data_IF_439964632030
#
_entry.id   IF_439964632030
#
_cell.length_a   1.000
_cell.length_b   1.000
_cell.length_c   1.000
_cell.angle_alpha   90.00
_cell.angle_beta   90.00
_cell.angle_gamma   90.00
#
_symmetry.space_group_name_H-M   'P 1'
#
loop_
_entity.id
_entity.type
_entity.pdbx_description
1 polymer ?
#
# COMPACT_ATOMS: atom_id res chain seq x y z
N UNK A 1 -11.26 -20.02 4.12
CA UNK A 1 -12.33 -18.22 4.06
C UNK A 1 -12.10 -17.68 3.33
N UNK A 2 -13.20 -17.17 2.73
CA UNK A 2 -12.87 -16.11 1.50
C UNK A 2 -14.29 -14.95 1.89
N UNK A 3 -14.46 -13.76 0.75
CA UNK A 3 -15.04 -12.84 1.05
C UNK A 3 -16.15 -13.18 0.01
N UNK A 4 -17.48 -12.42 0.19
CA UNK A 4 -18.06 -11.73 -0.77
C UNK A 4 -19.06 -10.72 -0.49
N UNK A 5 -19.67 -10.12 -1.62
CA UNK A 5 -20.60 -8.81 -1.60
C UNK A 5 -22.05 -9.27 -2.20
N UNK A 6 -22.39 -10.03 -3.18
CA UNK A 6 -23.42 -10.50 -3.78
C UNK A 6 -24.34 -11.82 -3.61
N UNK A 7 -25.45 -11.77 -4.31
CA UNK A 7 -26.15 -12.89 -3.92
C UNK A 7 -25.52 -14.51 -4.81
N UNK A 8 -24.63 -13.81 -6.29
CA UNK A 8 -24.48 -14.66 -7.18
C UNK A 8 -23.63 -15.76 -6.74
N UNK A 9 -22.32 -14.76 -5.59
CA UNK A 9 -21.12 -15.28 -5.14
C UNK A 9 -21.82 -16.35 -4.25
N UNK A 10 -22.77 -16.19 -3.32
CA UNK A 10 -23.56 -17.30 -2.11
C UNK A 10 -23.75 -18.36 -2.82
N UNK A 11 -24.41 -18.19 -4.59
CA UNK A 11 -25.17 -19.19 -5.10
C UNK A 11 -23.93 -20.23 -5.73
N UNK A 12 -22.56 -19.86 -6.30
CA UNK A 12 -21.40 -20.20 -6.77
C UNK A 12 -21.08 -20.84 -5.51
N UNK A 13 -20.40 -20.48 -4.07
CA UNK A 13 -20.02 -21.35 -2.86
C UNK A 13 -20.83 -22.26 -2.56
N UNK A 14 -21.86 -22.62 -2.44
CA UNK A 14 -23.14 -23.08 -2.03
C UNK A 14 -22.84 -24.27 -2.85
N UNK A 15 -22.53 -23.96 -4.31
CA UNK A 15 -22.47 -25.14 -4.97
C UNK A 15 -20.87 -25.92 -5.24
N UNK A 16 -20.05 -25.35 -5.18
CA UNK A 16 -18.60 -25.55 -5.32
C UNK A 16 -17.70 -25.71 -4.29
N UNK A 17 -17.99 -25.15 -3.07
CA UNK A 17 -17.53 -24.48 -1.63
C UNK A 17 -18.56 -25.07 -0.69
N UNK A 18 -19.23 -25.41 -0.29
CA UNK A 18 -20.02 -25.89 0.53
C UNK A 18 -20.22 -25.59 2.05
N UNK A 19 -18.77 -25.76 2.71
CA UNK A 19 -17.89 -25.88 3.79
C UNK A 19 -16.98 -24.71 4.38
N UNK A 20 -17.12 -23.45 3.00
CA UNK A 20 -16.42 -22.14 3.14
C UNK A 20 -16.75 -21.87 4.38
N UNK A 21 -15.96 -21.04 4.84
CA UNK A 21 -15.98 -19.61 5.63
C UNK A 21 -16.15 -18.46 5.12
N UNK A 22 -17.22 -18.02 5.40
CA UNK A 22 -17.39 -16.73 4.27
C UNK A 22 -17.28 -14.90 5.08
N UNK A 23 -16.65 -14.06 4.37
CA UNK A 23 -16.85 -13.04 5.08
C UNK A 23 -17.36 -11.83 4.18
N UNK A 24 -18.80 -11.34 4.76
CA UNK A 24 -19.30 -10.68 4.32
C UNK A 24 -18.16 -9.33 4.06
N UNK A 25 -18.22 -8.79 2.65
CA UNK A 25 -17.46 -7.57 2.22
C UNK A 25 -18.40 -6.05 2.41
N UNK A 26 -18.41 -5.22 3.43
CA UNK A 26 -19.57 -3.94 3.24
C UNK A 26 -18.67 -2.76 2.52
N UNK A 27 -19.48 -2.26 2.21
CA UNK A 27 -19.40 -0.85 1.06
C UNK A 27 -18.60 -0.16 2.57
N UNK A 28 -17.69 1.17 2.27
CA UNK A 28 -17.06 2.08 2.69
C UNK A 28 -17.16 3.47 2.15
N UNK A 29 -17.25 4.49 2.70
CA UNK A 29 -16.90 5.66 2.62
C UNK A 29 -15.70 5.94 1.89
N UNK A 30 -14.73 5.40 0.80
CA UNK A 30 -13.56 5.72 0.20
C UNK A 30 -13.24 7.11 -0.82
N UNK A 31 -14.04 7.58 -0.67
CA UNK A 31 -14.06 9.27 -1.35
C UNK A 31 -13.20 9.92 -1.43
N UNK A 32 -11.92 9.64 -0.18
CA UNK A 32 -10.76 10.36 0.29
C UNK A 32 -9.83 9.28 0.22
N UNK A 33 -9.73 8.92 -0.75
CA UNK A 33 -9.10 7.63 -0.98
C UNK A 33 -8.13 7.87 -2.21
N UNK A 34 -6.99 7.69 -2.87
CA UNK A 34 -5.87 7.49 -3.74
C UNK A 34 -6.80 6.80 -5.25
N UNK A 35 -7.28 5.57 -4.89
CA UNK A 35 -7.63 4.21 -4.93
C UNK A 35 -9.05 3.78 -4.80
N UNK A 36 -10.22 3.84 -5.36
CA UNK A 36 -11.47 3.46 -4.48
C UNK A 36 -11.97 2.60 -5.28
N UNK A 37 -12.79 1.42 -4.38
CA UNK A 37 -12.50 0.26 -4.24
C UNK A 37 -14.24 0.09 -4.17
N UNK A 38 -15.16 0.90 -3.49
CA UNK A 38 -16.34 0.81 -2.50
C UNK A 38 -17.36 0.71 -4.23
N UNK A 39 -17.29 1.31 -5.39
CA UNK A 39 -18.00 1.28 -6.88
C UNK A 39 -17.65 -0.03 -7.72
N UNK A 40 -16.81 -0.95 -7.47
CA UNK A 40 -16.30 -2.35 -7.86
C UNK A 40 -17.46 -3.37 -6.64
N UNK A 41 -16.86 -2.89 -5.25
CA UNK A 41 -17.27 -3.88 -4.40
C UNK A 41 -17.50 -3.68 -2.98
N UNK A 42 -17.96 -4.34 -2.36
CA UNK A 42 -18.59 -4.43 -1.31
C UNK A 42 -20.64 -4.23 -0.96
N UNK A 43 -20.63 -4.69 -0.64
CA UNK A 43 -22.54 -4.83 -0.01
C UNK A 43 -22.75 -3.42 0.88
N UNK A 44 -23.91 -2.22 0.09
CA UNK A 44 -24.57 -1.89 0.41
C UNK A 44 -24.83 -1.96 2.37
N UNK A 45 -25.15 -1.07 3.60
CA UNK A 45 -25.65 -1.68 4.30
C UNK A 45 -27.14 -2.54 4.21
N UNK A 46 -27.93 -1.49 3.29
CA UNK A 46 -28.98 -1.68 3.09
C UNK A 46 -29.22 -3.37 2.69
N UNK A 47 -28.32 -3.68 1.64
CA UNK A 47 -28.45 -5.25 1.21
C UNK A 47 -27.92 -6.24 2.23
N UNK A 48 -27.09 -5.89 3.32
CA UNK A 48 -26.52 -6.93 4.00
C UNK A 48 -27.57 -8.46 4.81
N UNK A 49 -28.94 -7.37 5.28
CA UNK A 49 -29.74 -8.19 5.62
C UNK A 49 -30.17 -9.56 4.75
N UNK A 50 -30.55 -8.81 3.24
CA UNK A 50 -30.83 -9.98 2.61
C UNK A 50 -29.71 -11.03 1.97
N UNK A 51 -28.60 -10.42 1.72
CA UNK A 51 -27.30 -11.49 1.93
C UNK A 51 -27.32 -12.73 3.15
N UNK A 52 -27.07 -11.97 4.10
CA UNK A 52 -27.77 -12.89 5.38
C UNK A 52 -28.85 -14.05 5.55
N UNK A 53 -30.06 -13.33 5.20
CA UNK A 53 -31.33 -14.27 4.81
C UNK A 53 -30.68 -15.37 3.73
N UNK A 54 -30.34 -15.03 2.66
CA UNK A 54 -30.23 -16.11 1.84
C UNK A 54 -28.73 -16.67 1.77
N UNK A 55 -27.75 -15.91 2.68
CA UNK A 55 -26.95 -17.48 2.90
C UNK A 55 -27.54 -18.36 3.98
N UNK A 56 -28.61 -18.21 4.52
CA UNK A 56 -29.21 -18.79 5.56
C UNK A 56 -29.84 -19.68 4.84
N UNK A 57 -30.53 -19.42 3.56
CA UNK A 57 -31.46 -20.08 2.76
C UNK A 57 -30.80 -21.44 2.16
N UNK A 58 -29.13 -20.88 1.99
CA UNK A 58 -28.18 -21.58 1.30
C UNK A 58 -27.30 -22.44 2.54
N UNK A 59 -27.83 -22.49 3.43
CA UNK A 59 -26.78 -23.01 4.22
C UNK A 59 -25.16 -22.79 4.09
N UNK A 60 -25.02 -21.39 3.97
CA UNK A 60 -23.57 -20.70 3.75
C UNK A 60 -23.15 -20.32 5.38
N UNK A 61 -22.10 -21.06 6.19
CA UNK A 61 -21.15 -20.44 7.06
C UNK A 61 -20.54 -18.85 7.19
N UNK A 62 -21.46 -18.39 7.74
CA UNK A 62 -20.78 -16.99 7.61
C UNK A 62 -20.24 -16.40 8.69
N UNK A 63 -19.03 -15.93 9.38
CA UNK A 63 -17.94 -15.92 10.22
C UNK A 63 -17.78 -14.92 10.41
N UNK A 64 -17.99 -13.74 9.72
CA UNK A 64 -17.34 -12.30 9.91
C UNK A 64 -17.86 -11.16 9.00
N UNK A 65 -17.08 -10.03 8.67
CA UNK A 65 -17.39 -8.83 7.97
C UNK A 65 -16.02 -8.84 7.36
N UNK A 66 -15.94 -7.95 6.46
CA UNK A 66 -14.68 -7.01 5.78
C UNK A 66 -15.14 -6.00 5.52
N UNK A 67 -14.49 -4.82 5.19
CA UNK A 67 -13.78 -4.10 4.44
C UNK A 67 -12.82 -3.61 4.37
N UNK A 68 -12.73 -2.33 3.20
CA UNK A 68 -11.49 -1.93 2.44
C UNK A 68 -11.94 -0.15 2.39
N UNK A 69 -11.42 0.81 3.32
CA UNK A 69 -11.17 2.09 3.06
C UNK A 69 -10.86 2.85 1.69
N UNK A 70 -10.06 1.86 1.20
CA UNK A 70 -9.51 2.44 -0.37
C UNK A 70 -7.90 2.69 -0.14
N UNK A 71 -7.15 2.57 -1.26
CA UNK A 71 -5.36 2.54 -1.28
C UNK A 71 -5.18 4.08 -1.05
N UNK A 72 -4.09 4.21 0.00
CA UNK A 72 -3.89 5.92 0.45
C UNK A 72 -4.94 6.25 0.95
N UNK A 73 -5.74 5.74 1.75
CA UNK A 73 -7.06 6.41 2.84
C UNK A 73 -6.45 7.48 3.14
N UNK A 74 -7.04 9.15 3.00
CA UNK A 74 -6.19 10.30 3.46
C UNK A 74 -7.56 11.01 4.78
N UNK A 75 -8.37 9.92 5.02
CA UNK A 75 -9.22 10.56 6.43
C UNK A 75 -9.25 9.40 7.37
N UNK A 76 -8.75 9.06 8.87
CA UNK A 76 -8.95 8.09 9.44
C UNK A 76 -10.57 7.66 9.71
N UNK A 77 -11.22 8.96 9.70
CA UNK A 77 -12.75 8.39 9.89
C UNK A 77 -13.50 7.75 9.15
N UNK A 78 -12.70 7.22 7.95
CA UNK A 78 -13.84 6.27 7.40
C UNK A 78 -13.73 4.62 7.60
N UNK A 79 -12.46 4.75 9.13
CA UNK A 79 -12.32 3.39 9.16
C UNK A 79 -13.30 3.48 10.71
N UNK A 80 -13.86 4.51 11.14
CA UNK A 80 -14.49 4.50 12.35
C UNK A 80 -15.84 4.28 12.02
N UNK A 81 -16.27 5.05 10.83
CA UNK A 81 -17.50 4.45 10.06
C UNK A 81 -17.76 2.91 9.62
N UNK A 82 -16.53 2.70 9.17
CA UNK A 82 -16.75 0.95 8.68
C UNK A 82 -17.19 0.26 9.68
N UNK A 83 -16.25 0.15 11.02
CA UNK A 83 -16.28 -0.57 11.90
C UNK A 83 -17.87 -0.17 12.75
N UNK A 84 -18.14 0.76 12.73
CA UNK A 84 -19.54 0.70 12.80
C UNK A 84 -20.38 0.28 12.26
N UNK A 85 -20.22 0.23 10.59
CA UNK A 85 -21.21 -0.47 10.01
C UNK A 85 -21.18 -1.48 10.21
N UNK A 86 -19.60 -2.26 10.32
CA UNK A 86 -19.46 -3.75 10.58
C UNK A 86 -19.81 -4.08 11.50
N UNK A 87 -20.28 -3.22 13.24
CA UNK A 87 -21.14 -3.94 14.02
C UNK A 87 -22.21 -3.93 13.41
N UNK A 88 -23.24 -3.28 12.88
CA UNK A 88 -24.53 -2.86 12.57
C UNK A 88 -24.42 -4.15 12.05
N UNK A 89 -23.76 -4.83 11.30
CA UNK A 89 -24.10 -6.30 10.62
C UNK A 89 -23.80 -7.39 11.43
N UNK A 90 -22.47 -7.12 12.24
CA UNK A 90 -22.78 -8.56 13.36
C UNK A 90 -23.64 -8.52 13.54
N UNK A 91 -25.00 -7.43 14.72
CA UNK A 91 -25.89 -7.60 15.02
C UNK A 91 -27.08 -7.99 14.00
N UNK A 92 -26.97 -7.86 12.57
CA UNK A 92 -27.95 -8.05 12.12
C UNK A 92 -27.83 -9.49 11.43
N UNK A 93 -26.92 -10.36 11.80
CA UNK A 93 -26.22 -11.21 11.41
C UNK A 93 -26.79 -12.59 12.94
N UNK A 94 -26.92 -12.18 13.55
CA UNK A 94 -27.35 -12.48 15.02
C UNK A 94 -28.34 -12.89 14.74
N UNK A 95 -29.17 -12.08 14.33
CA UNK A 95 -31.00 -12.31 14.07
C UNK A 95 -31.12 -13.14 13.36
N UNK A 96 -30.07 -13.96 12.12
CA UNK A 96 -30.46 -15.04 11.43
C UNK A 96 -29.25 -16.14 12.08
N UNK A 97 -29.43 -16.13 13.56
CA UNK A 97 -28.26 -17.29 14.16
C UNK A 97 -27.23 -17.62 14.01
N UNK A 98 -26.30 -16.39 13.11
CA UNK A 98 -24.86 -16.28 12.89
C UNK A 98 -24.38 -16.19 14.14
N UNK A 99 -22.79 -16.92 14.50
CA UNK A 99 -21.97 -16.09 15.62
C UNK A 99 -21.05 -16.00 14.76
N UNK A 100 -20.58 -14.61 14.07
CA UNK A 100 -19.48 -14.22 13.47
C UNK A 100 -18.52 -13.78 14.66
N UNK A 101 -17.03 -14.66 14.33
CA UNK A 101 -15.83 -13.80 15.23
C UNK A 101 -14.80 -13.57 14.52
N UNK A 102 -14.93 -12.94 13.43
CA UNK A 102 -13.95 -12.34 12.35
C UNK A 102 -14.37 -10.98 11.92
N UNK A 103 -13.44 -10.13 12.79
CA UNK A 103 -13.22 -8.54 11.89
C UNK A 103 -11.90 -8.59 10.73
N UNK A 104 -11.94 -7.77 9.93
CA UNK A 104 -11.28 -7.61 8.59
C UNK A 104 -11.51 -6.34 8.57
N UNK A 105 -10.30 -5.24 9.33
CA UNK A 105 -10.32 -3.93 8.74
C UNK A 105 -9.36 -3.93 7.14
N UNK A 106 -9.37 -4.94 6.84
CA UNK A 106 -8.48 -4.45 5.02
C UNK A 106 -7.49 -3.48 5.19
N UNK A 107 -7.09 -3.08 4.13
CA UNK A 107 -5.62 -2.31 4.14
C UNK A 107 -5.84 -1.15 3.47
N UNK A 108 -4.97 0.18 2.84
CA UNK A 108 -5.39 1.03 2.97
C UNK A 108 -4.21 1.98 3.71
N UNK A 109 -3.65 1.77 4.52
CA UNK A 109 -2.35 1.85 5.66
C UNK A 109 -1.60 3.04 4.83
N UNK A 110 -0.64 3.93 4.61
CA UNK A 110 0.74 4.30 4.51
C UNK A 110 1.78 3.48 4.76
N UNK A 111 2.71 3.22 3.70
CA UNK A 111 3.69 2.81 3.12
C UNK A 111 5.19 3.27 3.66
N UNK A 112 4.90 4.62 4.18
CA UNK A 112 5.69 5.74 3.64
C UNK A 112 5.88 6.95 4.77
N UNK A 113 6.72 7.57 5.45
CA UNK A 113 6.25 8.48 6.19
C UNK A 113 5.70 9.79 5.53
N UNK A 114 6.38 9.96 4.77
CA UNK A 114 5.89 11.18 4.03
C UNK A 114 4.31 11.52 3.32
N UNK A 115 3.65 10.19 3.56
CA UNK A 115 1.99 10.18 3.80
C UNK A 115 1.62 11.34 4.12
N UNK A 116 0.14 12.06 3.93
CA UNK A 116 -0.18 13.13 4.47
C UNK A 116 -0.84 12.47 5.84
N UNK A 117 -1.63 11.40 5.95
CA UNK A 117 -1.46 10.86 7.44
C UNK A 117 -0.83 9.52 7.55
N UNK A 118 0.13 9.54 9.10
CA UNK A 118 1.09 8.37 9.33
C UNK A 118 0.62 7.53 9.50
N UNK A 119 0.85 6.48 9.40
CA UNK A 119 0.17 4.88 10.42
C UNK A 119 -0.12 4.98 11.96
N UNK A 120 0.61 5.73 12.32
CA UNK A 120 0.16 6.28 13.74
C UNK A 120 -0.73 6.97 14.05
N UNK A 121 -1.17 7.90 13.36
CA UNK A 121 -2.28 8.72 13.32
C UNK A 121 -3.45 7.89 12.81
N UNK A 122 -3.72 7.07 12.02
CA UNK A 122 -4.30 6.19 11.74
C UNK A 122 -5.04 5.21 12.91
N UNK A 123 -4.03 4.57 13.43
CA UNK A 123 -3.90 3.55 14.64
C UNK A 123 -4.76 4.25 15.76
N UNK A 124 -4.37 5.82 16.23
CA UNK A 124 -4.60 6.47 17.20
C UNK A 124 -6.36 6.62 16.85
N UNK A 125 -6.83 6.53 15.93
CA UNK A 125 -8.41 7.01 15.74
C UNK A 125 -8.92 5.21 15.75
N UNK A 126 -8.55 4.45 15.07
CA UNK A 126 -8.52 3.02 14.51
C UNK A 126 -8.87 1.73 16.01
N UNK A 127 -7.80 2.44 17.34
CA UNK A 127 -8.06 1.55 18.39
C UNK A 127 -9.38 2.03 19.13
N UNK A 128 -9.17 3.28 19.04
CA UNK A 128 -10.45 3.55 20.19
C UNK A 128 -11.86 2.90 19.59
N UNK A 129 -12.17 2.97 18.26
CA UNK A 129 -13.40 2.78 17.52
C UNK A 129 -13.48 1.21 17.71
N UNK A 130 -12.47 0.24 17.47
CA UNK A 130 -12.00 -0.93 17.90
C UNK A 130 -12.97 -1.65 19.37
N UNK A 131 -12.15 -0.50 20.52
CA UNK A 131 -12.68 -0.63 21.36
C UNK A 131 -13.86 -0.53 22.35
N UNK A 132 -14.25 0.53 21.60
CA UNK A 132 -16.10 0.91 21.63
C UNK A 132 -16.98 -0.01 20.96
N UNK A 133 -16.59 -0.96 19.68
CA UNK A 133 -17.21 -1.65 18.86
C UNK A 133 -17.22 -3.32 18.75
N UNK A 134 -16.13 -3.43 19.58
CA UNK A 134 -15.65 -4.57 19.30
C UNK A 134 -14.30 -4.84 20.42
N UNK A 135 -15.33 -4.80 21.72
CA UNK A 135 -14.55 -4.55 22.84
C UNK A 135 -13.69 -5.83 23.41
N UNK A 136 -12.56 -5.79 24.04
CA UNK A 136 -11.93 -7.40 24.65
C UNK A 136 -13.30 -7.92 25.23
N UNK A 137 -12.81 -9.44 25.08
CA UNK A 137 -14.16 -10.52 25.71
C UNK A 137 -15.37 -10.48 24.59
N UNK A 138 -15.46 -9.73 23.99
CA UNK A 138 -16.63 -9.69 22.32
C UNK A 138 -16.08 -11.34 21.87
N UNK A 139 -14.78 -12.10 21.72
CA UNK A 139 -14.69 -13.41 20.85
C UNK A 139 -14.50 -13.21 19.53
N UNK A 140 -14.85 -11.57 19.05
CA UNK A 140 -13.77 -11.49 17.80
C UNK A 140 -12.19 -11.25 17.35
N UNK A 141 -11.84 -11.91 16.58
CA UNK A 141 -10.65 -11.84 16.12
C UNK A 141 -10.80 -11.03 15.03
N UNK A 142 -9.66 -9.74 15.40
CA UNK A 142 -9.29 -8.74 14.66
C UNK A 142 -8.15 -8.94 13.82
N UNK A 143 -8.06 -9.48 12.23
CA UNK A 143 -7.71 -9.18 11.51
C UNK A 143 -7.22 -7.63 10.36
N UNK A 144 -6.05 -7.43 9.33
CA UNK A 144 -6.63 -6.80 8.88
C UNK A 144 -5.69 -7.45 7.55
N UNK A 145 -5.68 -6.51 5.89
CA UNK A 145 -4.98 -6.68 5.23
C UNK A 145 -4.07 -5.70 4.41
N UNK A 146 -2.70 -5.43 5.20
CA UNK A 146 -2.07 -4.62 4.65
C UNK A 146 -1.22 -4.83 3.80
N UNK A 147 -1.26 -4.52 2.76
CA UNK A 147 -0.49 -3.88 1.33
C UNK A 147 0.60 -3.51 1.19
N UNK A 148 0.43 -2.04 0.96
CA UNK A 148 2.23 -1.11 0.79
C UNK A 148 2.82 -0.65 2.01
N UNK A 149 1.80 -0.92 3.44
CA UNK A 149 2.53 -0.95 4.37
C UNK A 149 3.59 -1.42 4.76
N UNK A 150 3.86 -3.20 4.00
CA UNK A 150 5.11 -3.73 4.16
C UNK A 150 6.25 -3.19 3.65
N UNK A 151 6.07 -2.99 2.21
CA UNK A 151 6.64 -3.06 1.58
C UNK A 151 7.38 -1.85 0.91
N UNK A 152 6.59 -0.71 0.80
CA UNK A 152 6.46 0.40 -0.07
C UNK A 152 7.51 1.14 -0.14
N UNK A 153 8.43 1.40 1.36
CA UNK A 153 9.56 1.50 1.67
C UNK A 153 10.60 0.75 1.33
N UNK A 154 10.68 -0.58 1.43
CA UNK A 154 11.51 -1.39 1.87
C UNK A 154 12.79 -1.57 -0.18
N UNK A 155 11.96 -0.67 -1.02
CA UNK A 155 12.80 -0.91 -2.34
C UNK A 155 12.72 0.38 -2.73
N UNK A 156 14.51 0.74 -3.13
CA UNK A 156 14.49 1.70 -3.82
C UNK A 156 14.70 1.22 -5.40
N UNK A 157 14.47 1.59 -6.67
CA UNK A 157 14.92 1.73 -7.89
C UNK A 157 15.70 2.25 -8.13
N UNK A 158 17.04 1.54 -8.99
CA UNK A 158 17.67 2.76 -9.97
C UNK A 158 17.73 2.44 -11.55
N UNK A 159 17.61 3.84 -12.07
CA UNK A 159 17.70 3.51 -13.57
C UNK A 159 18.66 4.03 -14.37
N UNK A 160 19.10 3.64 -15.34
CA UNK A 160 20.04 4.03 -15.77
C UNK A 160 19.89 4.94 -17.12
N UNK A 161 20.36 6.62 -17.53
CA UNK A 161 19.93 7.14 -18.82
C UNK A 161 20.59 6.41 -19.78
N UNK A 162 19.98 6.28 -21.01
CA UNK A 162 20.19 5.05 -22.35
C UNK A 162 20.26 6.47 -23.14
N UNK A 163 19.32 7.49 -22.79
CA UNK A 163 19.55 8.27 -23.97
C UNK A 163 19.22 9.81 -24.08
N UNK A 164 19.94 10.72 -24.19
CA UNK A 164 19.70 12.14 -24.53
C UNK A 164 19.15 12.83 -25.33
N UNK A 165 18.05 13.98 -25.44
CA UNK A 165 17.83 14.51 -26.69
C UNK A 165 17.85 16.13 -25.87
N UNK A 166 18.41 17.31 -26.57
CA UNK A 166 18.00 18.42 -26.09
C UNK A 166 17.11 18.98 -27.02
N UNK A 167 16.21 19.80 -26.34
CA UNK A 167 15.51 20.49 -27.18
C UNK A 167 15.45 22.33 -26.88
N UNK A 168 16.07 22.80 -28.21
CA UNK A 168 16.24 24.27 -28.44
C UNK A 168 14.58 25.03 -28.04
N UNK A 169 14.25 26.03 -27.26
CA UNK A 169 13.14 26.63 -26.99
C UNK A 169 13.48 27.63 -28.25
N UNK A 170 12.96 27.89 -29.24
CA UNK A 170 12.26 29.14 -30.33
C UNK A 170 11.97 30.17 -29.23
N UNK A 171 12.90 31.04 -28.74
CA UNK A 171 12.50 32.51 -28.42
C UNK A 171 11.81 33.73 -29.13
N UNK A 172 11.46 33.59 -29.58
CA UNK A 172 10.94 34.66 -30.71
C UNK A 172 9.52 35.65 -29.78
N UNK A 173 10.13 36.22 -29.34
CA UNK A 173 9.71 37.75 -28.88
C UNK A 173 9.52 38.23 -27.47
N UNK A 174 10.64 37.33 -26.26
CA UNK A 174 10.69 38.09 -24.94
C UNK A 174 11.81 38.51 -24.96
N UNK A 175 12.07 40.27 -24.78
CA UNK A 175 13.28 41.05 -24.40
C UNK A 175 14.17 41.02 -23.04
N UNK A 176 13.38 39.88 -22.30
CA UNK A 176 14.51 39.21 -21.22
C UNK A 176 15.06 37.99 -21.85
N UNK A 177 16.66 38.29 -22.39
CA UNK A 177 17.46 37.34 -22.64
C UNK A 177 18.53 36.63 -21.32
N UNK A 178 18.29 37.22 -20.31
CA UNK A 178 19.78 37.18 -19.27
C UNK A 178 19.28 36.02 -18.21
N UNK A 179 17.92 34.86 -17.88
CA UNK A 179 18.04 34.24 -16.91
C UNK A 179 17.20 33.17 -17.20
N UNK A 180 17.05 32.55 -18.62
CA UNK A 180 16.28 31.09 -18.62
C UNK A 180 17.39 30.15 -19.34
N UNK A 181 17.85 28.93 -19.31
CA UNK A 181 18.38 28.46 -19.96
C UNK A 181 17.53 27.90 -21.15
N UNK A 182 18.24 28.31 -22.48
CA UNK A 182 16.72 28.22 -23.36
C UNK A 182 17.03 26.76 -23.88
N UNK A 183 16.94 25.54 -23.34
CA UNK A 183 17.00 24.25 -23.79
C UNK A 183 16.07 23.79 -22.76
N UNK A 184 15.47 22.80 -23.48
CA UNK A 184 14.67 21.59 -22.70
C UNK A 184 15.25 20.37 -23.16
N UNK A 185 15.56 19.31 -21.83
CA UNK A 185 16.35 18.26 -22.40
C UNK A 185 15.32 17.05 -21.35
N UNK A 186 15.12 15.47 -23.02
CA UNK A 186 14.90 14.68 -22.81
C UNK A 186 15.76 14.02 -22.25
N UNK A 187 15.15 13.04 -20.99
CA UNK A 187 16.45 11.90 -20.65
C UNK A 187 14.90 10.22 -20.91
N UNK A 188 15.98 9.38 -21.51
CA UNK A 188 15.41 8.45 -21.69
C UNK A 188 16.13 7.31 -20.75
N UNK A 189 15.18 6.49 -19.32
CA UNK A 189 15.69 5.51 -19.04
C UNK A 189 15.26 3.73 -19.33
N UNK A 190 15.86 3.00 -19.28
CA UNK A 190 16.14 1.51 -18.97
C UNK A 190 14.68 0.93 -17.87
N UNK A 191 14.06 1.28 -17.62
CA UNK A 191 12.71 1.36 -16.90
C UNK A 191 11.31 2.32 -16.86
N UNK A 192 10.34 1.85 -17.16
CA UNK A 192 8.81 3.15 -17.90
C UNK A 192 8.02 2.79 -17.18
N UNK A 193 6.57 3.31 -17.79
CA UNK A 193 5.48 3.31 -17.57
C UNK A 193 5.28 1.89 -17.47
N UNK A 194 5.47 1.15 -18.32
CA UNK A 194 4.73 -0.39 -18.53
C UNK A 194 5.58 -1.74 -17.68
N UNK A 195 6.54 -1.01 -17.28
CA UNK A 195 7.54 -1.40 -16.17
C UNK A 195 7.64 -1.37 -14.45
N UNK A 196 8.34 -0.77 -14.36
CA UNK A 196 8.34 -0.50 -12.56
C UNK A 196 7.38 0.80 -12.41
N UNK A 197 6.73 1.60 -13.25
CA UNK A 197 6.53 2.76 -13.27
C UNK A 197 4.91 2.73 -13.75
N UNK A 198 4.34 1.90 -13.62
CA UNK A 198 3.08 1.32 -13.69
C UNK A 198 2.15 2.37 -12.66
N UNK A 199 2.62 2.33 -11.58
CA UNK A 199 1.84 2.47 -10.48
C UNK A 199 1.54 3.86 -10.79
N UNK A 200 2.57 4.86 -11.35
CA UNK A 200 1.91 6.12 -12.19
C UNK A 200 0.90 5.89 -12.39
N UNK A 201 -0.27 5.07 -13.11
CA UNK A 201 -1.66 5.23 -13.86
C UNK A 201 -2.39 3.72 -13.22
N UNK A 202 -1.74 3.20 -12.30
CA UNK A 202 -2.73 2.36 -11.61
C UNK A 202 -2.97 2.33 -9.99
N UNK A 203 -1.97 3.31 -9.57
CA UNK A 203 -1.86 3.48 -8.49
C UNK A 203 -2.21 5.09 -7.67
N UNK A 204 -1.79 6.04 -9.07
CA UNK A 204 -1.72 7.39 -9.18
C UNK A 204 -0.65 7.83 -7.96
N UNK A 205 0.95 6.95 -8.04
CA UNK A 205 1.85 7.62 -7.60
C UNK A 205 2.51 8.83 -8.26
N UNK A 206 3.54 9.27 -7.69
CA UNK A 206 4.53 10.22 -8.31
C UNK A 206 5.88 10.06 -7.27
N UNK A 207 6.28 9.16 -8.30
CA UNK A 207 7.97 9.04 -7.88
C UNK A 207 8.65 10.22 -8.11
N UNK A 208 9.39 10.51 -7.66
CA UNK A 208 10.11 11.60 -7.49
C UNK A 208 12.44 11.51 -7.49
N UNK A 209 12.70 11.42 -8.91
CA UNK A 209 13.95 11.06 -9.49
C UNK A 209 14.72 11.87 -8.26
N UNK A 210 15.86 10.98 -7.66
CA UNK A 210 16.71 11.26 -6.68
C UNK A 210 17.71 10.76 -7.20
N UNK A 211 18.99 12.40 -7.28
CA UNK A 211 20.50 12.32 -8.03
C UNK A 211 21.30 11.22 -6.99
N UNK A 212 21.82 10.21 -7.82
CA UNK A 212 22.90 9.80 -7.36
C UNK A 212 23.79 11.23 -6.38
N UNK A 213 24.50 11.78 -7.41
CA UNK A 213 25.30 12.51 -7.01
C UNK A 213 24.58 13.59 -7.19
N UNK A 214 25.04 14.22 -5.52
CA UNK A 214 24.22 15.25 -5.61
C UNK A 214 24.93 16.87 -5.97
N UNK A 215 23.90 17.78 -6.50
CA UNK A 215 24.42 18.86 -7.42
C UNK A 215 25.28 19.69 -6.11
N UNK A 216 26.29 20.76 -7.19
CA UNK A 216 26.50 22.25 -6.26
C UNK A 216 25.45 22.89 -5.86
N UNK A 217 25.24 23.97 -4.84
CA UNK A 217 24.52 24.77 -4.93
C UNK A 217 23.82 25.91 -6.04
N UNK A 218 25.33 26.12 -6.95
CA UNK A 218 24.93 26.44 -7.97
C UNK A 218 25.12 26.41 -9.70
N UNK A 219 24.97 24.92 -9.51
CA UNK A 219 24.82 24.14 -10.44
C UNK A 219 23.10 24.25 -11.49
N UNK A 220 23.75 25.18 -12.42
CA UNK A 220 22.18 25.34 -13.68
C UNK A 220 21.70 24.43 -13.74
N UNK A 221 20.19 24.21 -13.41
CA UNK A 221 19.47 23.90 -13.70
C UNK A 221 17.89 23.59 -14.83
N UNK A 222 17.65 22.75 -15.35
CA UNK A 222 17.03 22.46 -16.71
C UNK A 222 15.62 21.95 -16.38
N UNK A 223 14.69 22.48 -17.37
CA UNK A 223 13.50 21.72 -17.36
C UNK A 223 13.53 20.85 -18.51
N UNK A 224 12.99 19.65 -17.63
CA UNK A 224 13.42 18.18 -18.53
C UNK A 224 12.47 17.56 -18.40
N UNK A 225 12.20 16.25 -18.75
CA UNK A 225 11.67 15.41 -19.52
C UNK A 225 12.15 14.01 -19.35
N UNK A 226 11.42 12.83 -18.30
CA UNK A 226 11.76 11.43 -18.26
C UNK A 226 10.74 10.63 -18.97
N UNK A 227 11.37 9.79 -19.55
CA UNK A 227 10.55 8.35 -20.46
C UNK A 227 11.33 7.11 -20.10
N UNK A 228 10.83 6.22 -20.52
CA UNK A 228 10.84 5.26 -20.32
C UNK A 228 11.07 4.51 -21.81
N UNK A 229 11.67 3.29 -21.62
CA UNK A 229 12.64 2.72 -22.96
C UNK A 229 11.65 2.36 -24.20
N UNK A 230 10.49 2.25 -24.08
CA UNK A 230 9.83 1.76 -25.32
C UNK A 230 9.40 2.52 -26.45
N UNK A 231 8.82 2.11 -27.01
CA UNK A 231 8.39 3.10 -28.78
C UNK A 231 7.16 3.55 -28.40
N UNK A 232 6.39 3.41 -27.31
CA UNK A 232 4.97 4.69 -26.78
C UNK A 232 5.36 5.98 -26.76
N UNK A 233 4.62 6.77 -26.97
CA UNK A 233 4.43 8.38 -26.66
C UNK A 233 4.52 8.16 -25.18
N UNK A 234 3.58 7.36 -24.78
CA UNK A 234 2.59 7.53 -23.40
C UNK A 234 3.62 6.86 -22.45
N UNK A 235 4.61 6.47 -22.71
CA UNK A 235 5.97 5.94 -21.91
C UNK A 235 6.61 7.21 -21.26
N UNK A 236 6.22 7.70 -20.59
CA UNK A 236 6.17 9.29 -19.86
C UNK A 236 6.41 8.81 -18.44
N UNK A 237 7.47 9.40 -17.55
CA UNK A 237 7.87 9.15 -16.12
C UNK A 237 7.31 10.49 -15.57
N UNK A 238 8.09 11.19 -16.15
CA UNK A 238 7.85 12.89 -15.52
C UNK A 238 8.09 13.79 -16.99
N UNK A 239 7.05 15.09 -16.58
CA UNK A 239 6.80 16.03 -17.63
C UNK A 239 7.80 17.45 -17.34
N UNK A 240 8.09 17.74 -16.30
CA UNK A 240 8.76 19.26 -15.46
C UNK A 240 9.25 18.97 -14.32
N UNK A 241 10.45 18.34 -14.62
CA UNK A 241 11.63 18.21 -13.56
C UNK A 241 12.35 18.98 -13.79
N UNK A 242 13.35 19.71 -12.93
CA UNK A 242 13.75 20.76 -12.37
C UNK A 242 15.52 19.71 -12.35
N UNK A 243 16.37 19.45 -13.14
CA UNK A 243 17.66 19.11 -13.23
C UNK A 243 19.27 19.37 -13.83
N UNK A 244 19.99 19.35 -12.66
CA UNK A 244 21.16 19.60 -13.78
C UNK A 244 21.12 18.64 -15.13
N UNK A 245 21.81 19.47 -15.96
CA UNK A 245 22.28 18.45 -17.19
C UNK A 245 23.13 17.22 -17.03
N UNK A 246 22.56 16.00 -16.84
CA UNK A 246 22.92 14.71 -16.76
C UNK A 246 23.47 13.94 -18.47
N UNK A 247 24.07 12.88 -18.31
CA UNK A 247 24.58 12.10 -19.41
C UNK A 247 24.25 10.60 -19.18
N UNK A 248 24.62 10.38 -21.07
CA UNK A 248 24.05 9.01 -20.78
C UNK A 248 24.90 7.63 -20.10
N UNK A 249 24.50 6.66 -19.40
CA UNK A 249 25.25 6.20 -18.29
C UNK A 249 25.07 6.70 -16.64
N UNK A 250 24.30 8.05 -16.70
CA UNK A 250 23.96 8.46 -15.20
C UNK A 250 23.30 7.89 -14.64
N UNK A 251 22.94 7.61 -13.35
CA UNK A 251 22.16 6.67 -12.69
C UNK A 251 21.07 7.89 -11.89
N UNK A 252 19.44 7.71 -11.83
CA UNK A 252 18.36 8.12 -11.11
C UNK A 252 18.22 7.20 -10.00
N UNK A 253 17.76 7.50 -8.56
CA UNK A 253 17.49 6.71 -8.10
C UNK A 253 16.08 7.23 -7.26
N UNK A 254 15.10 6.24 -7.36
CA UNK A 254 13.64 6.53 -6.97
C UNK A 254 13.17 5.44 -5.87
N UNK A 255 12.97 6.25 -4.66
CA UNK A 255 12.40 5.28 -3.36
C UNK A 255 11.21 5.28 -3.23
N UNK A 256 10.92 4.58 -2.13
CA UNK A 256 9.33 3.71 -1.94
C UNK A 256 8.77 3.48 -3.06
N UNK A 257 9.44 2.51 -3.87
CA UNK A 257 9.12 1.91 -4.70
C UNK A 257 9.13 1.02 -4.77
N UNK A 258 8.20 -0.10 -3.57
CA UNK A 258 7.84 -1.48 -3.63
C UNK A 258 6.83 -1.94 -3.76
N UNK A 259 5.42 -1.01 -3.67
CA UNK A 259 4.37 -1.05 -3.36
C UNK A 259 3.62 -0.98 -4.62
N UNK A 260 3.11 -1.82 -5.63
CA UNK A 260 2.24 -1.81 -6.96
C UNK A 260 3.24 -1.04 -7.88
N UNK A 261 4.37 -1.73 -8.07
CA UNK A 261 5.19 -1.63 -9.17
C UNK A 261 5.59 -2.85 -9.88
N UNK A 262 6.48 -3.87 -9.67
CA UNK A 262 6.94 -4.83 -9.73
C UNK A 262 5.79 -5.99 -10.02
N UNK A 263 4.79 -5.95 -8.98
CA UNK A 263 3.59 -6.97 -9.55
C UNK A 263 2.71 -6.70 -10.67
N UNK A 264 2.72 -5.30 -11.34
CA UNK A 264 1.65 -4.91 -12.60
C UNK A 264 3.08 -4.74 -13.53
N UNK A 265 3.95 -5.27 -13.46
CA UNK A 265 4.99 -4.43 -14.54
C UNK A 265 4.56 -5.57 -15.80
N UNK A 266 4.88 -5.62 -16.93
CA UNK A 266 4.68 -6.40 -18.02
C UNK A 266 6.33 -6.31 -18.47
N UNK A 267 6.51 -7.23 -19.92
CA UNK A 267 7.46 -7.33 -20.85
C UNK A 267 7.60 -6.69 -22.13
N UNK A 268 6.54 -5.87 -22.14
CA UNK A 268 5.96 -5.05 -23.47
C UNK A 268 7.20 -4.22 -24.16
N UNK A 269 7.51 -4.80 -25.20
CA UNK A 269 8.21 -4.11 -26.01
C UNK A 269 9.70 -5.25 -26.14
N UNK A 270 9.56 -5.99 -24.96
CA UNK A 270 10.77 -6.78 -24.84
C UNK A 270 12.06 -6.89 -23.47
N UNK A 271 11.54 -5.66 -22.94
CA UNK A 271 11.91 -4.90 -22.02
C UNK A 271 11.74 -6.18 -20.72
N UNK A 272 13.34 -6.42 -20.05
CA UNK A 272 12.89 -7.39 -18.81
C UNK A 272 12.72 -6.43 -17.72
N UNK A 273 12.12 -6.90 -16.57
CA UNK A 273 12.12 -6.61 -15.27
C UNK A 273 12.86 -6.18 -14.91
N UNK A 274 13.18 -5.27 -14.17
CA UNK A 274 14.77 -4.93 -13.24
C UNK A 274 14.60 -5.91 -12.02
N UNK A 275 16.06 -6.29 -12.10
CA UNK A 275 16.76 -7.53 -11.08
C UNK A 275 16.53 -6.95 -9.53
N UNK A 276 16.15 -7.72 -8.74
CA UNK A 276 15.76 -7.37 -7.39
C UNK A 276 17.15 -7.81 -6.65
N UNK A 277 17.74 -6.92 -5.57
CA UNK A 277 18.56 -7.36 -4.52
C UNK A 277 18.29 -7.24 -3.65
N UNK A 278 17.75 -8.39 -2.94
CA UNK A 278 17.43 -8.57 -1.29
C UNK A 278 18.68 -8.19 -0.68
N UNK A 279 18.86 -7.05 0.41
CA UNK A 279 19.72 -7.32 1.39
C UNK A 279 18.80 -7.00 3.17
N UNK A 280 19.80 -7.67 4.06
CA UNK A 280 19.43 -7.78 5.27
C UNK A 280 20.42 -7.23 5.95
N UNK A 281 20.38 -6.64 6.94
CA UNK A 281 21.28 -6.09 8.33
C UNK A 281 20.98 -7.12 9.10
N UNK A 282 22.65 -7.82 9.86
CA UNK A 282 22.12 -8.63 10.88
C UNK A 282 21.35 -8.41 11.88
N UNK A 283 21.41 -7.02 12.48
CA UNK A 283 20.60 -7.05 13.64
C UNK A 283 18.87 -7.48 13.70
N UNK A 284 18.38 -6.74 11.62
CA UNK A 284 17.31 -7.41 11.36
C UNK A 284 16.69 -8.89 11.12
N UNK A 285 18.21 -9.58 10.81
CA UNK A 285 18.21 -10.87 10.84
C UNK A 285 17.91 -11.79 12.32
N UNK A 286 18.23 -10.98 13.26
CA UNK A 286 18.49 -11.75 14.89
C UNK A 286 16.94 -11.44 14.98
N UNK A 287 16.49 -10.25 14.96
CA UNK A 287 15.63 -10.16 15.27
C UNK A 287 14.14 -11.03 14.47
N UNK A 288 14.54 -11.63 13.06
CA UNK A 288 13.43 -12.37 12.62
C UNK A 288 13.50 -13.67 12.97
N UNK A 289 14.71 -14.02 13.25
CA UNK A 289 15.30 -15.55 14.06
C UNK A 289 14.16 -15.29 16.05
N UNK A 290 14.61 -14.02 16.29
CA UNK A 290 14.21 -14.30 17.44
C UNK A 290 12.30 -14.56 17.16
N UNK A 291 11.58 -13.41 16.82
CA UNK A 291 9.88 -14.10 15.64
C UNK A 291 9.83 -14.98 15.61
N UNK A 292 10.44 -15.63 14.89
CA UNK A 292 10.30 -17.20 14.42
C UNK A 292 10.31 -18.63 15.65
N UNK A 293 11.21 -18.14 16.83
CA UNK A 293 11.42 -18.58 17.98
C UNK A 293 10.00 -18.51 18.64
N UNK A 294 10.07 -17.23 19.10
CA UNK A 294 8.62 -17.05 19.93
C UNK A 294 7.28 -17.66 19.22
N UNK A 295 7.09 -17.82 18.09
CA UNK A 295 5.93 -18.21 17.28
C UNK A 295 6.18 -19.91 17.50
N UNK A 296 7.58 -19.93 17.77
CA UNK A 296 6.96 -21.63 17.73
C UNK A 296 6.89 -22.12 19.43
N UNK A 297 7.02 -21.22 20.60
CA UNK A 297 6.58 -20.92 22.04
C UNK A 297 5.69 -20.67 22.31
N UNK A 298 4.81 -19.63 21.22
CA UNK A 298 3.38 -19.28 22.06
C UNK A 298 2.12 -20.41 21.77
N UNK A 299 2.47 -22.06 22.10
CA UNK A 299 1.91 -23.14 22.10
C UNK A 299 2.57 -23.28 24.09
N UNK A 300 3.25 -22.80 24.51
CA UNK A 300 3.49 -22.40 25.94
C UNK A 300 4.10 -21.41 26.46
N UNK A 301 2.91 -20.34 27.14
CA UNK A 301 3.03 -19.38 27.82
C UNK A 301 4.10 -19.20 29.12
N UNK A 302 5.04 -18.19 28.73
CA UNK A 302 5.15 -16.79 29.33
C UNK A 302 6.47 -16.29 29.26
N UNK A 303 6.16 -14.57 29.21
CA UNK A 303 7.08 -13.61 29.38
C UNK A 303 8.48 -13.88 28.98
N UNK A 304 9.20 -13.30 28.13
CA UNK A 304 10.28 -13.18 28.02
C UNK A 304 11.02 -11.92 27.84
N UNK A 305 11.55 -11.50 28.47
CA UNK A 305 12.52 -10.17 28.46
C UNK A 305 14.00 -10.34 28.62
N UNK A 306 14.90 -10.09 27.23
CA UNK A 306 15.95 -10.26 26.99
C UNK A 306 16.79 -8.97 27.10
N UNK A 307 17.71 -8.85 27.70
CA UNK A 307 18.76 -7.56 27.60
C UNK A 307 19.36 -7.86 26.30
N UNK A 308 19.56 -6.43 25.54
CA UNK A 308 20.51 -6.75 24.92
C UNK A 308 21.85 -5.70 25.45
N UNK A 309 23.19 -7.08 25.47
CA UNK A 309 24.41 -6.57 25.96
C UNK A 309 25.00 -6.34 24.81
N UNK A 310 25.40 -5.61 23.70
CA UNK A 310 26.66 -5.32 23.04
C UNK A 310 27.54 -4.40 23.56
N UNK A 311 28.46 -4.49 24.41
CA UNK A 311 29.70 -2.68 24.27
C UNK A 311 29.27 -1.91 23.37
N UNK A 312 29.66 -0.67 24.22
CA UNK A 312 30.22 0.83 23.78
C UNK A 312 28.17 1.58 23.40
N UNK A 313 28.55 2.25 24.84
CA UNK A 313 27.14 3.07 25.19
C UNK A 313 26.39 3.79 23.67
N UNK A 314 24.98 3.49 23.84
CA UNK A 314 23.77 3.43 23.91
C UNK A 314 22.54 3.09 24.28
N UNK A 315 22.23 2.99 25.46
CA UNK A 315 20.46 2.18 26.47
C UNK A 315 19.58 2.94 25.75
N UNK A 316 19.36 2.53 24.82
CA UNK A 316 18.14 2.85 24.17
C UNK A 316 17.02 1.45 24.54
N UNK A 317 16.36 1.47 25.43
CA UNK A 317 15.24 1.09 25.28
C UNK A 317 14.39 0.99 24.28
N UNK A 318 14.20 -0.07 23.07
CA UNK A 318 13.23 -0.53 22.31
C UNK A 318 11.66 -0.45 23.38
N UNK A 319 11.26 0.47 23.56
CA UNK A 319 9.86 0.18 24.13
C UNK A 319 8.98 0.28 23.18
N UNK A 320 8.81 -0.49 23.06
CA UNK A 320 7.28 -1.37 21.60
C UNK A 320 5.92 -0.60 22.47
N UNK A 321 5.77 0.94 22.30
CA UNK A 321 4.66 1.22 22.55
C UNK A 321 3.71 0.33 21.40
N UNK A 322 2.03 0.57 21.95
CA UNK A 322 1.22 -0.69 21.10
C UNK A 322 0.92 0.55 20.25
N UNK A 323 1.40 0.50 18.88
CA UNK A 323 1.26 0.54 17.71
C UNK A 323 0.02 -0.33 17.46
N UNK A 324 -1.13 -0.60 16.71
CA UNK A 324 -1.91 -1.48 16.31
C UNK A 324 -1.19 -2.33 15.96
N UNK A 325 -1.62 -3.66 16.21
CA UNK A 325 -1.10 -4.98 15.79
C UNK A 325 -2.42 -5.93 15.59
N UNK A 326 -2.53 -6.64 14.32
CA UNK A 326 -3.57 -6.58 14.42
C UNK A 326 -3.54 -8.40 14.81
N UNK A 327 -3.93 -9.10 15.59
CA UNK A 327 -3.94 -10.29 15.75
C UNK A 327 -3.45 -11.31 14.92
N UNK A 328 -3.50 -11.15 13.68
CA UNK A 328 -2.76 -12.03 12.56
C UNK A 328 -2.89 -11.02 11.43
N UNK A 329 -2.03 -11.15 10.32
CA UNK A 329 -2.13 -10.46 9.24
C UNK A 329 -1.87 -11.82 8.17
N UNK A 330 -3.18 -11.41 7.19
CA UNK A 330 -3.26 -12.53 6.08
C UNK A 330 -2.76 -11.80 4.64
#
# INVERSE_FOLDING_TARGET
MMTFDNEVELSKVSRTHPNAKMVLRIATDDSKSSARLSVKFGAPLKSCRHLLEMAKNLNVDVIGVSFHVGSGCNDPKAYVQSISDARLVFEMASEFGYKMWLLDIGGGFPGTEDSRVTFEEMSAVINPALDLYFPEGSAVEIIAEPGRYYVASAFSLAVNIIAKKEVQLDCSGSDDEETCPNKNIMYYVNDGVYGSFNCIFFDHAHPKPILHKKPSPDQLLYNSSLWGPTCDGLDQIAEHLQLPELQVGDWLLFDNMGAYTVAASSTFNGFQQSRIHYAMPRAAWDAVQLLQKGLKQVEEKENICAPMSCGWEISDSLCLTPAFAPTRII
#
